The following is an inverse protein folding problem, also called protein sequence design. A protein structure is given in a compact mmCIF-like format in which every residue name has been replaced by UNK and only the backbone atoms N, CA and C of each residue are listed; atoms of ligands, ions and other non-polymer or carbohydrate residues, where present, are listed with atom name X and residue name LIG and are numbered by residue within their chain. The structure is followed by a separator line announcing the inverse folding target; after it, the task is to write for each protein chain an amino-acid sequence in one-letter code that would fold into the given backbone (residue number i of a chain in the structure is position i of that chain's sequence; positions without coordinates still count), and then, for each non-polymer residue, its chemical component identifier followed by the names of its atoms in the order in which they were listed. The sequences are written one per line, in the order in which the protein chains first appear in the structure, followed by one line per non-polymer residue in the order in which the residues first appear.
data_IF_059724942258
#
_entry.id   IF_059724942258
#
_cell.length_a   1.000
_cell.length_b   1.000
_cell.length_c   1.000
_cell.angle_alpha   90.00
_cell.angle_beta   90.00
_cell.angle_gamma   90.00
#
_symmetry.space_group_name_H-M   'P 1'
#
loop_
_entity.id
_entity.type
_entity.pdbx_description
1 polymer ?
#
# COMPACT_ATOMS: atom_id res chain seq x y z
N UNK A 1 20.10 6.15 -13.53
CA UNK A 1 18.96 5.58 -13.61
C UNK A 1 19.41 4.48 -12.56
N UNK A 2 18.91 4.21 -10.98
CA UNK A 2 18.30 3.69 -10.04
C UNK A 2 17.69 2.15 -9.86
N UNK A 3 17.17 1.40 -9.67
CA UNK A 3 16.16 0.07 -9.47
C UNK A 3 15.98 0.39 -8.03
N UNK A 4 14.31 0.96 -7.81
CA UNK A 4 14.32 1.42 -6.29
C UNK A 4 13.57 -0.44 -5.91
N UNK A 5 13.40 -1.40 -5.09
CA UNK A 5 12.96 -1.94 -4.61
C UNK A 5 12.46 -2.30 -3.48
N UNK A 6 11.34 -2.12 -3.14
CA UNK A 6 10.30 -1.93 -0.89
C UNK A 6 9.84 -3.43 -1.45
N UNK A 7 10.21 -4.12 -0.29
CA UNK A 7 9.57 -5.12 0.26
C UNK A 7 8.82 -4.64 1.92
N UNK A 8 7.52 -4.82 1.55
CA UNK A 8 6.40 -4.15 2.48
C UNK A 8 5.82 -5.32 3.18
N UNK A 9 5.39 -4.90 4.63
CA UNK A 9 5.02 -5.71 5.75
C UNK A 9 4.13 -5.00 6.39
N UNK A 10 2.42 -5.51 6.34
CA UNK A 10 1.54 -5.00 7.64
C UNK A 10 1.14 -6.16 8.64
N UNK A 11 1.03 -5.55 9.56
CA UNK A 11 -0.06 -6.38 10.61
C UNK A 11 -0.63 -5.41 11.67
N UNK A 12 -1.72 -6.33 11.77
CA UNK A 12 -2.11 -5.73 12.70
C UNK A 12 -3.16 -7.30 14.07
N UNK A 13 -3.19 -6.87 15.29
CA UNK A 13 -3.39 -8.10 16.32
C UNK A 13 -5.23 -7.73 15.91
N UNK A 14 -5.74 -8.72 15.95
CA UNK A 14 -7.04 -8.41 15.73
C UNK A 14 -7.90 -9.79 17.06
N UNK A 15 -8.35 -8.68 17.95
CA UNK A 15 -9.48 -9.84 18.62
C UNK A 15 -10.40 -10.18 18.63
N UNK A 16 -11.09 -11.00 18.86
CA UNK A 16 -12.99 -11.61 18.81
C UNK A 16 -13.22 -11.45 19.93
N UNK A 17 -14.11 -10.96 19.89
CA UNK A 17 -15.15 -10.48 21.30
C UNK A 17 -16.56 -10.70 20.83
N UNK A 18 -17.04 -11.28 21.59
CA UNK A 18 -18.83 -11.56 21.44
C UNK A 18 -19.08 -11.98 20.06
N UNK A 19 -18.34 -12.66 19.40
CA UNK A 19 -18.51 -13.02 17.89
C UNK A 19 -18.19 -12.06 16.71
N UNK A 20 -17.70 -11.12 17.34
CA UNK A 20 -17.08 -10.11 16.23
C UNK A 20 -15.45 -9.71 16.30
N UNK A 21 -14.83 -9.14 15.47
CA UNK A 21 -13.63 -9.01 14.84
C UNK A 21 -13.33 -7.62 15.74
N UNK A 22 -12.65 -7.23 16.81
CA UNK A 22 -12.32 -5.70 17.16
C UNK A 22 -10.77 -5.19 16.28
N UNK A 23 -10.71 -3.90 15.85
CA UNK A 23 -9.41 -3.20 15.70
C UNK A 23 -8.66 -3.56 16.33
N UNK A 24 -7.24 -3.45 16.93
CA UNK A 24 -6.22 -3.84 17.29
C UNK A 24 -5.05 -2.99 16.71
N UNK A 25 -4.24 -2.82 17.91
CA UNK A 25 -2.78 -2.21 17.35
C UNK A 25 -1.74 -2.63 16.46
N UNK A 26 -1.76 -2.28 15.40
CA UNK A 26 -1.01 -2.95 14.35
C UNK A 26 0.72 -2.03 13.47
N UNK A 27 1.33 -2.67 13.09
CA UNK A 27 2.43 -1.98 12.09
C UNK A 27 2.62 -1.74 10.99
N UNK A 28 3.15 -1.13 10.26
CA UNK A 28 3.55 -1.72 8.92
C UNK A 28 5.34 -1.01 8.79
N UNK A 29 5.75 -1.55 7.75
CA UNK A 29 7.45 -1.71 7.47
C UNK A 29 7.36 -1.75 6.60
N UNK A 30 8.74 -1.04 5.51
CA UNK A 30 8.96 -1.38 4.37
C UNK A 30 11.05 -1.29 4.36
N UNK A 31 11.10 -2.39 3.67
CA UNK A 31 12.46 -2.35 3.40
C UNK A 31 13.18 -2.06 2.21
N UNK A 32 13.97 -0.67 1.89
CA UNK A 32 14.32 -0.84 0.51
C UNK A 32 15.69 -0.93 -0.19
N UNK A 33 16.00 -1.22 -1.14
CA UNK A 33 16.96 -1.96 -2.11
C UNK A 33 16.90 -0.55 -2.99
N UNK A 34 18.44 -0.22 -3.12
CA UNK A 34 18.81 0.47 -3.82
C UNK A 34 20.06 -0.07 -4.85
N UNK A 35 19.18 -0.63 -6.46
CA UNK A 35 20.46 -1.71 -7.36
C UNK A 35 20.99 -3.22 -6.50
N UNK A 36 19.82 -3.60 -5.87
CA UNK A 36 19.95 -4.56 -5.00
C UNK A 36 20.72 -4.70 -3.57
N UNK A 37 21.14 -3.62 -3.22
CA UNK A 37 21.93 -3.02 -2.19
C UNK A 37 20.89 -2.50 -0.89
N UNK A 38 21.23 -2.82 0.53
CA UNK A 38 19.89 -2.46 1.74
C UNK A 38 20.33 -1.00 1.67
N UNK A 39 19.19 -0.23 1.55
CA UNK A 39 19.38 1.46 1.21
C UNK A 39 18.69 1.66 2.85
N UNK A 40 17.18 1.45 3.07
CA UNK A 40 17.19 2.14 4.03
C UNK A 40 15.96 1.32 4.81
N UNK A 41 15.17 1.33 5.86
CA UNK A 41 14.44 0.80 6.42
C UNK A 41 13.62 1.43 7.60
N UNK A 42 12.27 1.72 6.66
CA UNK A 42 11.51 2.40 7.94
C UNK A 42 10.14 1.51 8.13
N UNK A 43 9.58 1.78 9.34
CA UNK A 43 8.82 1.47 9.85
C UNK A 43 7.55 2.72 10.77
N UNK A 44 6.76 2.11 11.10
CA UNK A 44 5.59 3.11 11.84
C UNK A 44 4.20 1.88 12.46
N UNK A 45 3.28 2.49 13.15
CA UNK A 45 2.53 1.96 14.18
C UNK A 45 0.75 2.62 14.33
N UNK A 46 0.41 2.02 14.36
CA UNK A 46 -1.33 2.40 14.43
C UNK A 46 -1.86 1.97 15.81
N UNK A 47 -2.93 2.85 16.46
CA UNK A 47 -2.71 2.19 17.56
C UNK A 47 -4.72 1.35 17.50
N UNK A 48 -5.13 1.61 16.04
CA UNK A 48 -6.17 0.94 15.80
C UNK A 48 -6.67 0.87 14.83
N UNK A 49 -6.46 -0.30 14.16
CA UNK A 49 -6.09 -0.65 12.90
C UNK A 49 -6.75 -2.12 12.66
N UNK A 50 -6.33 -2.40 10.65
CA UNK A 50 -6.93 -3.96 11.01
C UNK A 50 -5.43 -4.29 9.75
N UNK A 51 -4.93 -5.43 9.64
CA UNK A 51 -3.80 -6.21 8.70
C UNK A 51 -4.15 -5.85 7.16
N UNK A 52 -5.28 -5.62 6.41
CA UNK A 52 -5.17 -5.00 4.88
C UNK A 52 -5.19 -3.76 5.15
N UNK A 53 -5.24 -3.01 6.30
CA UNK A 53 -4.86 -1.41 6.45
C UNK A 53 -3.80 -1.34 6.08
N UNK A 54 -2.90 -2.16 7.07
CA UNK A 54 -1.66 -2.10 7.75
C UNK A 54 -0.80 -2.42 6.19
N UNK A 55 -1.05 -3.24 5.49
CA UNK A 55 -0.91 -3.66 4.33
C UNK A 55 -0.36 -2.76 2.90
N UNK A 56 -1.56 -2.07 3.27
CA UNK A 56 -1.96 -1.24 2.43
C UNK A 56 -0.89 0.15 2.64
N UNK A 57 -0.63 0.37 3.75
CA UNK A 57 -0.19 1.80 4.23
C UNK A 57 1.50 1.61 4.10
N UNK A 58 1.85 0.75 4.06
CA UNK A 58 3.31 -0.14 3.89
C UNK A 58 3.58 0.37 2.45
N UNK A 59 2.86 0.10 1.49
CA UNK A 59 2.68 0.47 -0.07
C UNK A 59 2.43 1.75 0.33
N UNK A 60 1.59 2.67 0.58
CA UNK A 60 1.64 4.19 0.79
C UNK A 60 2.80 4.53 1.10
N UNK A 61 3.78 4.39 2.07
CA UNK A 61 4.90 5.09 2.55
C UNK A 61 5.94 4.37 1.82
N UNK A 62 5.70 3.68 0.78
CA UNK A 62 6.48 2.87 -0.06
C UNK A 62 6.67 3.69 -1.09
N UNK A 63 5.98 4.24 -1.95
CA UNK A 63 5.41 5.42 -3.09
C UNK A 63 5.42 6.65 -2.63
N UNK A 64 5.41 6.46 -1.14
CA UNK A 64 5.71 8.55 -1.04
C UNK A 64 7.28 8.77 -0.93
N UNK A 65 8.13 7.68 -0.49
CA UNK A 65 9.48 7.53 -0.04
C UNK A 65 9.94 7.17 -1.61
N UNK A 66 9.35 7.02 -2.43
CA UNK A 66 9.94 7.04 -4.03
C UNK A 66 10.11 8.11 -4.37
N UNK A 67 8.82 8.60 -4.67
CA UNK A 67 8.45 9.99 -5.11
C UNK A 67 10.00 11.21 -4.23
N UNK A 68 10.09 10.79 -3.11
CA UNK A 68 11.05 11.96 -2.80
C UNK A 68 12.02 11.68 -2.71
N UNK A 69 12.63 10.34 -3.48
CA UNK A 69 14.01 10.21 -3.02
C UNK A 69 14.71 9.71 -4.27
N UNK A 70 13.64 9.67 -5.43
CA UNK A 70 13.93 9.25 -6.90
C UNK A 70 14.09 10.39 -7.74
N UNK A 71 15.01 10.18 -8.54
CA UNK A 71 15.16 11.37 -9.70
C UNK A 71 14.42 10.54 -11.36
N UNK A 72 14.15 11.54 -12.47
CA UNK A 72 13.82 11.14 -13.64
C UNK A 72 14.32 9.90 -14.04
N UNK A 73 13.77 8.79 -14.68
CA UNK A 73 14.46 7.94 -15.06
C UNK A 73 14.54 6.58 -14.19
N UNK A 74 14.23 7.21 -13.13
CA UNK A 74 14.38 5.42 -11.66
C UNK A 74 13.22 4.60 -11.87
N UNK A 75 13.09 3.38 -11.56
CA UNK A 75 12.45 2.50 -11.51
C UNK A 75 12.04 2.36 -10.25
N UNK A 76 11.24 2.03 -9.89
CA UNK A 76 10.25 1.25 -9.13
C UNK A 76 9.44 -0.28 -8.76
N UNK A 77 9.87 -0.92 -7.84
CA UNK A 77 9.10 -2.20 -8.16
C UNK A 77 8.88 -2.60 -6.48
N UNK A 78 7.64 -2.35 -6.26
CA UNK A 78 6.82 -2.76 -4.63
C UNK A 78 6.61 -4.47 -4.90
N UNK A 79 7.32 -5.02 -3.72
CA UNK A 79 7.10 -6.25 -3.49
C UNK A 79 5.78 -6.57 -2.31
N UNK A 80 5.03 -6.84 -2.29
CA UNK A 80 4.13 -7.32 -1.42
C UNK A 80 3.41 -8.98 -0.99
N UNK A 81 3.50 -9.61 -0.12
CA UNK A 81 2.83 -10.62 -0.05
C UNK A 81 1.41 -10.45 0.19
N UNK A 82 0.91 -9.53 0.25
CA UNK A 82 -0.91 -9.54 0.19
C UNK A 82 -1.45 -9.53 -0.46
N UNK A 83 -1.90 -10.89 -1.14
CA UNK A 83 -2.75 -11.08 -2.05
C UNK A 83 -4.37 -9.92 -2.32
N UNK A 84 -4.43 -9.54 -0.97
CA UNK A 84 -5.72 -8.24 -1.41
C UNK A 84 -5.21 -6.91 -1.88
N UNK A 85 -3.78 -6.27 -1.38
CA UNK A 85 -3.42 -5.98 -2.27
C UNK A 85 -3.20 -5.70 -3.67
N UNK A 86 -2.59 -6.92 -3.65
CA UNK A 86 -2.05 -7.17 -4.96
C UNK A 86 -3.28 -7.36 -6.31
N UNK A 87 -4.80 -7.91 -5.69
CA UNK A 87 -5.88 -7.76 -6.35
C UNK A 87 -6.17 -6.50 -6.97
N UNK A 88 -6.11 -5.33 -5.59
CA UNK A 88 -6.64 -4.20 -5.42
C UNK A 88 -6.28 -3.71 -6.57
N UNK A 89 -4.34 -3.38 -7.09
CA UNK A 89 -3.90 -2.51 -7.97
C UNK A 89 -3.70 -3.06 -8.99
N UNK A 90 -3.83 -4.72 -9.07
CA UNK A 90 -3.62 -5.07 -10.78
C UNK A 90 -4.92 -5.59 -11.56
N UNK A 91 -6.03 -5.80 -10.78
CA UNK A 91 -7.47 -5.93 -11.11
C UNK A 91 -8.52 -4.89 -10.97
N UNK A 92 -8.34 -4.82 -9.17
CA UNK A 92 -10.23 -4.02 -9.18
C UNK A 92 -10.41 -2.60 -8.94
N UNK A 93 -8.70 -1.67 -8.86
CA UNK A 93 -9.13 -0.26 -8.93
C UNK A 93 -9.05 0.15 -10.10
N UNK A 94 -9.05 -0.15 -11.61
CA UNK A 94 -9.26 0.06 -12.61
C UNK A 94 -10.59 -0.38 -12.54
N UNK A 95 -11.07 -1.12 -12.37
CA UNK A 95 -13.02 -1.09 -12.58
C UNK A 95 -13.15 -0.12 -11.84
N UNK A 96 -13.20 0.12 -10.53
CA UNK A 96 -13.82 0.95 -9.72
C UNK A 96 -13.14 2.38 -10.23
N UNK A 97 -12.41 2.99 -10.36
CA UNK A 97 -11.76 3.70 -10.86
C UNK A 97 -12.69 4.44 -12.06
N UNK A 98 -13.24 3.37 -12.87
CA UNK A 98 -14.04 3.58 -13.88
C UNK A 98 -15.64 3.89 -13.51
N UNK A 99 -15.83 3.29 -12.61
CA UNK A 99 -17.13 3.54 -11.52
C UNK A 99 -17.68 4.28 -11.08
N UNK A 100 -16.39 5.48 -10.91
CA UNK A 100 -16.45 6.15 -9.68
C UNK A 100 -16.63 5.73 -8.13
N UNK A 101 -15.52 4.51 -8.07
CA UNK A 101 -15.00 4.17 -6.93
C UNK A 101 -16.36 3.59 -5.89
N UNK A 102 -17.28 3.00 -6.54
CA UNK A 102 -18.06 1.65 -6.13
C UNK A 102 -17.96 0.63 -6.78
N UNK A 103 -18.40 -0.71 -5.76
CA UNK A 103 -18.36 -1.81 -6.23
C UNK A 103 -19.84 -1.97 -7.35
N UNK A 104 -19.71 -3.07 -8.28
CA UNK A 104 -20.88 -3.07 -8.82
C UNK A 104 -22.32 -3.74 -7.91
N UNK A 105 -22.69 -4.27 -6.94
CA UNK A 105 -23.33 -4.20 -5.95
C UNK A 105 -23.79 -2.63 -5.19
N UNK A 106 -23.12 -1.81 -5.50
CA UNK A 106 -23.32 -0.82 -4.59
C UNK A 106 -22.81 -0.51 -3.55
N UNK A 107 -22.11 -1.57 -2.80
CA UNK A 107 -21.54 -1.49 -1.30
C UNK A 107 -20.24 -0.49 -1.57
N UNK A 108 -19.97 0.02 -0.23
CA UNK A 108 -19.09 1.11 -0.20
C UNK A 108 -17.52 0.20 -0.40
N UNK A 109 -16.53 0.41 -0.52
CA UNK A 109 -15.09 -0.15 -0.84
C UNK A 109 -14.54 -0.05 0.30
N UNK A 110 -13.90 -0.51 1.79
CA UNK A 110 -13.28 -1.22 2.42
C UNK A 110 -12.02 -0.32 2.18
N UNK A 111 -11.43 0.21 3.07
CA UNK A 111 -9.99 1.09 2.94
C UNK A 111 -10.03 1.87 2.00
N UNK A 112 -11.01 2.96 1.13
CA UNK A 112 -11.57 3.47 0.16
C UNK A 112 -10.78 4.91 0.00
N UNK A 113 -10.43 5.40 1.44
CA UNK A 113 -9.36 6.77 1.04
C UNK A 113 -8.09 6.36 0.61
N UNK A 114 -7.53 5.28 1.46
CA UNK A 114 -6.13 5.42 1.32
C UNK A 114 -5.80 4.32 0.02
N UNK A 115 -6.79 3.69 -0.55
CA UNK A 115 -6.70 3.08 -2.09
C UNK A 115 -7.03 4.66 -3.11
N UNK A 116 -7.39 4.99 -2.62
CA UNK A 116 -7.51 6.09 -3.39
C UNK A 116 -6.33 7.10 -3.38
N UNK A 117 -5.32 7.05 -2.35
CA UNK A 117 -4.04 8.34 -1.92
C UNK A 117 -3.16 6.97 -2.95
N UNK A 118 -3.02 5.68 -3.02
CA UNK A 118 -2.11 5.27 -3.53
C UNK A 118 -2.42 5.16 -4.75
N UNK A 119 -3.45 5.07 -5.25
CA UNK A 119 -3.90 5.41 -6.78
C UNK A 119 -3.15 6.61 -7.40
N UNK A 120 -3.39 7.37 -6.56
CA UNK A 120 -2.38 9.16 -7.39
C UNK A 120 -1.71 9.03 -6.89
N UNK A 121 -0.32 8.43 -6.07
CA UNK A 121 1.06 7.93 -5.96
C UNK A 121 1.30 7.22 -6.86
N UNK A 122 0.81 6.31 -7.93
CA UNK A 122 0.66 5.64 -8.81
C UNK A 122 1.08 6.46 -9.97
N UNK A 123 -0.09 7.40 -10.31
CA UNK A 123 0.02 8.28 -11.19
C UNK A 123 0.93 9.49 -11.73
N UNK A 124 1.08 9.65 -10.25
CA UNK A 124 2.26 10.62 -10.04
C UNK A 124 3.65 9.82 -10.35
N UNK A 125 3.88 8.96 -9.88
CA UNK A 125 5.30 8.07 -10.45
C UNK A 125 5.19 7.51 -11.57
N UNK A 126 4.13 7.38 -12.40
CA UNK A 126 4.14 7.18 -14.01
C UNK A 126 4.36 8.32 -15.05
N UNK A 127 3.94 9.45 -14.51
CA UNK A 127 4.33 10.74 -15.05
C UNK A 127 5.51 11.25 -14.75
N UNK A 128 6.47 10.95 -13.64
CA UNK A 128 7.92 10.90 -13.43
C UNK A 128 8.42 10.47 -14.00
N UNK A 129 8.43 8.70 -14.41
CA UNK A 129 9.57 8.15 -15.62
C UNK A 129 9.06 8.12 -16.82
#
# INVERSE_FOLDING_TARGET
MASFRYYTDGAATMIRKNGKYLREAGGWAFVLLIDNREDSVCSGGCPLTTNNEMELYAIYASMKDFLLKSESGDMVEICSDSSYCIDIFTKWAFNWQKKGWKKSDGKPIKNLKLIKAIWKLMAKIKSKS
#
